data_IF_467993979898
#
_entry.id   IF_467993979898
#
_cell.length_a   1.000
_cell.length_b   1.000
_cell.length_c   1.000
_cell.angle_alpha   90.00
_cell.angle_beta   90.00
_cell.angle_gamma   90.00
#
_symmetry.space_group_name_H-M   'P 1'
#
loop_
_entity.id
_entity.type
_entity.pdbx_description
1 polymer ?
#
# COMPACT_ATOMS: atom_id res chain seq x y z
N UNK A 1 -6.03 -10.43 2.20
CA UNK A 1 -5.19 -8.92 2.12
C UNK A 1 -6.05 -8.34 3.28
N UNK A 2 -5.48 -7.73 4.63
CA UNK A 2 -6.15 -7.14 5.51
C UNK A 2 -5.37 -5.83 5.73
N UNK A 3 -6.23 -4.75 6.05
CA UNK A 3 -5.79 -3.50 6.35
C UNK A 3 -6.22 -2.76 8.06
N UNK A 4 -5.14 -2.35 8.67
CA UNK A 4 -5.57 -1.83 10.17
C UNK A 4 -6.28 -1.00 10.01
N UNK A 5 -7.19 -0.45 11.03
CA UNK A 5 -8.04 0.30 10.95
C UNK A 5 -7.74 0.73 12.43
N UNK A 6 -8.75 2.07 12.72
CA UNK A 6 -8.95 2.45 13.47
C UNK A 6 -8.84 1.57 15.00
N UNK A 7 -9.52 0.29 15.02
CA UNK A 7 -9.54 -0.64 16.23
C UNK A 7 -8.52 -1.34 16.62
N UNK A 8 -7.82 -1.71 15.24
CA UNK A 8 -6.67 -2.26 15.06
C UNK A 8 -5.07 -1.26 15.86
N UNK A 9 -5.19 -0.01 15.74
CA UNK A 9 -4.25 0.48 16.45
C UNK A 9 -4.73 1.23 17.40
N UNK A 10 -5.88 1.43 18.14
CA UNK A 10 -6.24 1.99 19.57
C UNK A 10 -6.22 1.30 20.16
N UNK A 11 -5.91 -0.29 20.16
CA UNK A 11 -6.05 -1.78 20.94
C UNK A 11 -4.50 -2.08 20.97
N UNK A 12 -4.00 -2.75 20.38
CA UNK A 12 -2.97 -3.18 19.96
C UNK A 12 -2.49 -3.34 18.66
N UNK A 13 -1.62 -2.40 18.07
CA UNK A 13 -1.16 -2.75 16.91
C UNK A 13 -0.34 -3.58 16.48
N UNK A 14 0.85 -3.76 17.58
CA UNK A 14 1.27 -5.09 17.80
C UNK A 14 0.82 -6.67 17.33
N UNK A 15 -0.60 -6.81 18.25
CA UNK A 15 -1.16 -7.28 17.58
C UNK A 15 -1.96 -8.02 16.65
N UNK A 16 -2.42 -6.96 15.82
CA UNK A 16 -2.31 -6.73 14.35
C UNK A 16 -1.47 -7.63 13.37
N UNK A 17 -0.13 -7.02 13.23
CA UNK A 17 1.32 -7.21 13.05
C UNK A 17 2.04 -8.80 13.23
N UNK A 18 1.54 -9.02 14.79
CA UNK A 18 2.09 -10.37 14.76
C UNK A 18 0.96 -11.72 14.13
N UNK A 19 -0.48 -10.97 14.07
CA UNK A 19 -1.22 -12.14 13.41
C UNK A 19 -1.17 -12.14 12.16
N UNK A 20 -1.41 -10.61 11.37
CA UNK A 20 -1.39 -11.25 9.71
C UNK A 20 0.13 -11.22 9.27
N UNK A 21 0.53 -11.50 8.27
CA UNK A 21 1.77 -11.45 7.44
C UNK A 21 1.01 -10.89 6.24
N UNK A 22 1.99 -9.49 5.90
CA UNK A 22 1.30 -8.50 4.84
C UNK A 22 2.49 -8.26 4.22
N UNK A 23 2.21 -7.77 2.92
CA UNK A 23 3.30 -7.85 2.01
C UNK A 23 4.02 -6.19 1.87
N UNK A 24 4.73 -5.73 3.40
CA UNK A 24 4.67 -4.47 3.94
C UNK A 24 6.28 -4.75 3.38
N UNK A 25 6.94 -3.41 3.22
CA UNK A 25 8.41 -3.13 2.72
C UNK A 25 9.11 -2.69 3.75
N UNK A 26 8.50 -2.44 5.11
CA UNK A 26 8.95 -2.34 6.97
C UNK A 26 8.48 -3.20 7.57
N UNK A 27 9.02 -3.95 8.52
CA UNK A 27 8.18 -4.36 9.80
C UNK A 27 7.09 -3.05 10.49
N UNK A 28 8.12 -2.17 10.26
CA UNK A 28 7.16 -1.04 10.91
C UNK A 28 6.15 -0.28 10.23
N UNK A 29 5.82 -0.72 8.71
CA UNK A 29 4.95 0.29 7.96
C UNK A 29 3.58 -0.47 8.30
N UNK A 30 2.58 0.47 8.02
CA UNK A 30 0.96 -0.11 8.14
C UNK A 30 0.56 -0.02 6.68
N UNK A 31 1.02 0.45 5.79
CA UNK A 31 0.62 0.03 4.28
C UNK A 31 1.44 -0.52 3.67
N UNK A 32 1.13 -1.50 2.41
CA UNK A 32 1.67 -2.26 0.93
C UNK A 32 1.00 -2.18 0.03
N UNK A 33 1.28 -2.35 -1.03
CA UNK A 33 0.88 -2.44 -2.51
C UNK A 33 1.42 -4.21 -2.93
N UNK A 34 0.67 -5.20 -3.82
CA UNK A 34 0.94 -5.98 -4.43
C UNK A 34 -0.16 -6.04 -5.53
N UNK A 35 0.65 -6.97 -6.72
CA UNK A 35 0.14 -7.34 -7.61
C UNK A 35 -0.78 -8.71 -7.69
N UNK A 36 -1.89 -8.73 -7.83
CA UNK A 36 -2.24 -10.07 -8.50
C UNK A 36 -3.21 -9.52 -9.82
N UNK A 37 -2.86 -10.37 -10.97
CA UNK A 37 -3.58 -11.01 -12.19
C UNK A 37 -3.77 -9.44 -12.85
N UNK A 38 -2.53 -8.50 -13.42
CA UNK A 38 -2.93 -7.41 -13.72
C UNK A 38 -3.06 -5.81 -13.05
N UNK A 39 -3.89 -6.25 -11.53
CA UNK A 39 -4.09 -5.38 -10.82
C UNK A 39 -3.29 -4.61 -10.06
N UNK A 40 -2.92 -3.62 -9.81
CA UNK A 40 -2.09 -3.05 -8.95
C UNK A 40 -3.08 -2.80 -7.49
N UNK A 41 -2.75 -3.54 -6.17
CA UNK A 41 -3.21 -2.76 -5.57
C UNK A 41 -2.54 -2.47 -4.25
N UNK A 42 -3.57 -1.74 -3.59
CA UNK A 42 -2.84 -0.58 -2.72
C UNK A 42 -3.78 -0.59 -1.28
N UNK A 43 -2.80 -0.91 -0.58
CA UNK A 43 -3.34 -0.68 0.99
C UNK A 43 -2.79 0.18 2.06
N UNK A 44 -3.52 1.28 2.35
CA UNK A 44 -2.86 2.52 3.14
C UNK A 44 -3.49 2.87 4.12
N UNK A 45 -3.06 3.42 5.43
CA UNK A 45 -3.28 3.45 6.52
C UNK A 45 -4.13 5.21 6.35
N UNK A 46 -5.47 4.96 6.99
CA UNK A 46 -5.95 6.38 7.22
C UNK A 46 -6.02 7.12 8.43
N UNK A 47 -5.33 6.02 9.52
CA UNK A 47 -5.07 6.61 10.42
C UNK A 47 -4.17 7.04 10.77
N UNK A 48 -2.88 7.24 9.85
CA UNK A 48 -1.40 7.79 9.56
C UNK A 48 -1.16 8.71 7.90
N UNK A 49 -2.42 8.91 7.54
CA UNK A 49 -2.58 9.34 6.34
C UNK A 49 -2.52 11.52 6.59
N UNK A 50 -1.21 11.67 6.67
CA UNK A 50 -0.60 13.42 6.59
C UNK A 50 0.09 13.70 5.21
N UNK A 51 -0.38 14.89 4.71
CA UNK A 51 0.29 15.28 3.49
C UNK A 51 1.98 15.47 3.96
N UNK A 52 2.59 15.16 2.76
CA UNK A 52 4.14 14.56 2.58
C UNK A 52 4.67 13.94 3.71
N UNK A 53 3.57 13.43 4.35
CA UNK A 53 4.28 11.66 5.05
C UNK A 53 5.41 10.67 4.62
N UNK A 54 5.78 10.00 5.13
CA UNK A 54 6.64 8.80 3.82
C UNK A 54 5.40 8.24 3.48
N UNK A 55 4.25 7.79 3.97
CA UNK A 55 2.92 7.17 3.23
C UNK A 55 2.61 7.97 1.92
N UNK A 56 2.64 9.29 2.28
CA UNK A 56 1.83 9.77 1.10
C UNK A 56 3.03 10.17 -0.35
N UNK A 57 4.24 9.87 0.65
CA UNK A 57 5.25 10.05 -1.23
C UNK A 57 5.54 8.66 -1.23
N UNK A 58 5.42 7.89 -0.73
CA UNK A 58 5.37 5.96 -1.37
C UNK A 58 3.67 6.00 -2.18
N UNK A 59 2.68 6.64 -1.74
CA UNK A 59 1.59 6.64 -2.70
C UNK A 59 1.66 7.40 -4.09
N UNK A 60 1.92 8.40 -4.14
CA UNK A 60 2.41 9.12 -4.73
C UNK A 60 3.86 8.19 -5.90
N UNK A 61 4.50 7.26 -5.76
CA UNK A 61 5.39 6.66 -6.35
C UNK A 61 4.57 5.01 -6.73
N UNK A 62 3.95 4.96 -6.31
CA UNK A 62 2.80 3.38 -6.87
C UNK A 62 1.79 4.50 -7.60
N UNK A 63 0.87 5.47 -7.70
CA UNK A 63 1.24 5.87 -9.00
C UNK A 63 1.30 6.45 -10.17
N UNK A 64 2.66 6.42 -9.80
CA UNK A 64 2.96 6.71 -11.22
C UNK A 64 3.75 5.08 -11.83
N UNK A 65 4.25 4.16 -10.81
CA UNK A 65 4.33 2.95 -11.20
C UNK A 65 3.12 2.62 -12.44
N UNK A 66 1.57 2.81 -11.66
CA UNK A 66 0.31 2.49 -12.63
C UNK A 66 0.38 2.84 -13.71
N UNK A 67 0.66 4.15 -13.84
CA UNK A 67 0.65 5.24 -14.88
C UNK A 67 1.63 4.57 -16.49
N UNK A 68 3.02 4.64 -15.70
CA UNK A 68 3.63 3.74 -16.87
C UNK A 68 3.64 2.42 -17.22
N UNK A 69 3.13 1.54 -16.25
CA UNK A 69 2.35 0.01 -17.30
C UNK A 69 1.10 0.44 -17.86
N UNK A 70 0.12 1.27 -17.60
CA UNK A 70 -0.47 1.79 -18.66
C UNK A 70 0.13 2.53 -20.44
N UNK A 71 1.16 3.13 -19.84
CA UNK A 71 1.99 3.73 -21.06
C UNK A 71 2.48 2.55 -22.24
N UNK A 72 3.26 2.02 -21.02
CA UNK A 72 3.27 0.42 -21.34
C UNK A 72 3.16 -0.04 -22.50
N UNK A 73 1.99 -0.71 -21.89
CA UNK A 73 0.41 -1.66 -22.07
C UNK A 73 0.38 -0.98 -23.68
N UNK A 74 0.03 0.14 -23.80
CA UNK A 74 -0.38 1.23 -25.24
C UNK A 74 0.26 1.04 -26.04
N UNK A 75 1.57 1.56 -25.74
CA UNK A 75 2.72 1.87 -27.05
C UNK A 75 3.19 0.86 -27.22
N UNK A 76 3.18 -0.02 -26.69
CA UNK A 76 3.47 -1.86 -27.41
C UNK A 76 2.77 -2.47 -27.98
N UNK A 77 1.42 -2.37 -27.79
CA UNK A 77 0.04 -3.29 -28.45
C UNK A 77 -0.18 -2.53 -29.75
N UNK A 78 0.10 -0.94 -30.16
CA UNK A 78 0.17 -0.35 -31.46
C UNK A 78 0.78 -0.91 -32.35
#
# INVERSE_FOLDING_TARGET
MVCPGNHDIFYDLAAYRRTFLMPVESNDDNYYAFDYNGIHFISFSTELFIPFSPQHLWLESHYEICFEEYHFFYLNNL
#
